data_IF_737652569662
#
_entry.id   IF_737652569662
#
_cell.length_a   1.000
_cell.length_b   1.000
_cell.length_c   1.000
_cell.angle_alpha   90.00
_cell.angle_beta   90.00
_cell.angle_gamma   90.00
#
_symmetry.space_group_name_H-M   'P 1'
#
loop_
_entity.id
_entity.type
_entity.pdbx_description
1 polymer ?
#
# COMPACT_ATOMS: atom_id res chain seq x y z
N UNK A 1 -19.74 -21.22 -27.77
CA UNK A 1 -20.09 -20.07 -27.46
C UNK A 1 -18.76 -19.34 -26.24
N UNK A 2 -18.11 -18.60 -26.15
CA UNK A 2 -16.87 -18.17 -24.98
C UNK A 2 -16.59 -16.91 -25.23
N UNK A 3 -16.19 -16.12 -24.61
CA UNK A 3 -15.64 -14.79 -24.66
C UNK A 3 -14.87 -14.85 -25.44
N UNK A 4 -15.05 -13.32 -26.79
CA UNK A 4 -14.13 -13.85 -27.56
C UNK A 4 -13.98 -14.26 -28.71
N UNK A 5 -15.47 -14.84 -29.16
CA UNK A 5 -16.46 -15.52 -30.12
C UNK A 5 -17.11 -13.80 -30.98
N UNK A 6 -16.67 -13.58 -32.35
CA UNK A 6 -17.34 -12.95 -33.31
C UNK A 6 -19.37 -13.80 -32.71
N UNK A 7 -20.17 -12.88 -32.76
CA UNK A 7 -21.67 -13.40 -32.57
C UNK A 7 -22.74 -12.29 -32.71
N UNK A 8 -23.60 -13.25 -33.53
CA UNK A 8 -24.69 -12.54 -33.86
C UNK A 8 -26.09 -12.61 -32.79
N UNK A 9 -26.84 -12.07 -32.03
CA UNK A 9 -27.64 -11.96 -31.31
C UNK A 9 -28.72 -11.16 -31.49
N UNK A 10 -30.21 -12.13 -31.47
CA UNK A 10 -31.73 -11.48 -32.33
C UNK A 10 -31.88 -11.56 -31.18
N UNK A 11 -32.85 -10.53 -31.10
CA UNK A 11 -33.73 -10.48 -29.65
C UNK A 11 -34.78 -9.86 -30.12
N UNK A 12 -35.96 -10.07 -30.20
CA UNK A 12 -37.54 -9.26 -30.50
C UNK A 12 -37.18 -9.21 -31.79
N UNK A 13 -37.25 -7.54 -32.30
CA UNK A 13 -37.41 -7.26 -33.06
C UNK A 13 -35.41 -6.20 -33.51
N UNK A 14 -34.54 -6.61 -32.68
CA UNK A 14 -33.51 -6.20 -32.54
C UNK A 14 -32.62 -6.94 -33.11
N UNK A 15 -31.29 -7.07 -33.53
CA UNK A 15 -30.03 -7.60 -34.25
C UNK A 15 -28.50 -7.06 -33.60
N UNK A 16 -28.10 -7.50 -32.93
CA UNK A 16 -27.01 -7.09 -32.58
C UNK A 16 -25.53 -8.15 -32.87
N UNK A 17 -24.47 -7.43 -33.58
CA UNK A 17 -23.37 -8.23 -34.10
C UNK A 17 -22.10 -7.33 -33.51
N UNK A 18 -21.36 -8.08 -32.79
CA UNK A 18 -20.07 -8.32 -32.15
C UNK A 18 -19.54 -8.97 -31.75
N UNK A 19 -18.51 -8.86 -30.67
CA UNK A 19 -17.88 -10.10 -30.08
C UNK A 19 -18.44 -9.95 -28.71
N UNK A 20 -18.52 -11.10 -28.31
CA UNK A 20 -18.85 -11.73 -26.66
C UNK A 20 -17.94 -10.82 -26.02
N UNK A 21 -18.16 -10.39 -24.90
CA UNK A 21 -17.26 -10.30 -24.17
C UNK A 21 -18.07 -10.61 -22.74
N UNK A 22 -16.91 -11.12 -21.50
CA UNK A 22 -17.50 -11.58 -20.09
C UNK A 22 -18.80 -10.93 -19.87
N UNK A 23 -19.41 -11.66 -18.72
CA UNK A 23 -20.88 -10.77 -18.52
C UNK A 23 -20.37 -10.93 -16.97
N UNK A 24 -21.19 -10.14 -15.90
CA UNK A 24 -20.82 -10.15 -14.77
C UNK A 24 -22.32 -10.80 -13.96
N UNK A 25 -22.94 -11.05 -15.13
CA UNK A 25 -24.40 -11.63 -14.64
C UNK A 25 -24.28 -12.65 -15.49
N UNK A 26 -25.24 -14.01 -15.06
CA UNK A 26 -25.86 -15.10 -15.86
C UNK A 26 -26.98 -14.65 -16.67
N UNK A 27 -28.06 -13.79 -16.70
CA UNK A 27 -29.15 -13.25 -16.96
C UNK A 27 -28.80 -12.51 -18.39
N UNK A 28 -27.37 -11.79 -18.62
CA UNK A 28 -27.04 -11.15 -20.25
C UNK A 28 -25.92 -11.57 -20.70
N UNK A 29 -26.13 -10.85 -22.12
CA UNK A 29 -24.77 -11.34 -23.05
C UNK A 29 -24.74 -9.68 -22.73
N UNK A 30 -23.00 -9.38 -22.88
CA UNK A 30 -22.54 -8.46 -23.39
C UNK A 30 -21.78 -8.78 -24.71
N UNK A 31 -22.30 -7.77 -25.86
CA UNK A 31 -21.83 -7.99 -27.24
C UNK A 31 -21.05 -6.02 -27.16
N UNK A 32 -19.55 -6.42 -27.98
CA UNK A 32 -19.10 -5.45 -28.16
C UNK A 32 -19.50 -5.17 -29.24
N UNK A 33 -19.99 -3.86 -29.72
CA UNK A 33 -20.02 -3.57 -30.98
C UNK A 33 -19.15 -3.30 -32.29
N UNK A 34 -19.57 -3.18 -33.46
CA UNK A 34 -18.22 -2.61 -34.49
C UNK A 34 -18.18 -1.34 -33.88
N UNK A 35 -18.88 -0.44 -33.91
CA UNK A 35 -18.80 1.03 -33.17
C UNK A 35 -17.96 1.29 -31.35
N UNK A 36 -17.87 -0.24 -31.18
CA UNK A 36 -16.46 0.28 -29.78
C UNK A 36 -18.23 -0.08 -28.55
N UNK A 37 -18.95 0.04 -28.62
CA UNK A 37 -19.95 0.50 -27.70
C UNK A 37 -20.41 -1.07 -27.32
N UNK A 38 -20.36 -1.58 -25.54
CA UNK A 38 -20.74 -2.47 -25.36
C UNK A 38 -22.27 -2.37 -25.07
N UNK A 39 -23.11 -3.27 -25.19
CA UNK A 39 -24.66 -3.62 -25.06
C UNK A 39 -25.21 -4.72 -24.57
N UNK A 40 -25.43 -4.66 -23.53
CA UNK A 40 -26.37 -5.83 -22.71
C UNK A 40 -27.49 -6.53 -22.97
N UNK A 41 -27.98 -7.71 -23.69
CA UNK A 41 -28.55 -7.90 -23.99
C UNK A 41 -29.31 -9.38 -23.02
N UNK A 42 -30.38 -9.49 -22.69
CA UNK A 42 -31.12 -10.60 -21.34
C UNK A 42 -31.08 -12.00 -22.60
N UNK A 43 -30.17 -12.57 -21.94
CA UNK A 43 -29.94 -14.05 -22.33
C UNK A 43 -31.92 -14.57 -23.19
N UNK A 44 -33.03 -14.88 -21.64
CA UNK A 44 -34.39 -15.03 -22.20
C UNK A 44 -34.27 -14.38 -23.71
N UNK A 45 -35.10 -15.40 -24.47
CA UNK A 45 -35.48 -14.55 -25.43
C UNK A 45 -34.40 -14.69 -26.76
N UNK A 46 -33.03 -14.70 -26.24
CA UNK A 46 -31.83 -14.01 -27.06
C UNK A 46 -31.49 -15.64 -28.14
N UNK A 47 -31.66 -15.40 -29.72
CA UNK A 47 -31.40 -16.24 -30.48
C UNK A 47 -30.13 -15.69 -30.81
N UNK A 48 -28.75 -17.06 -30.52
CA UNK A 48 -27.45 -16.46 -30.55
C UNK A 48 -27.12 -17.52 -31.57
N UNK A 49 -26.20 -16.68 -32.73
CA UNK A 49 -25.42 -17.25 -33.64
C UNK A 49 -23.49 -17.08 -33.83
N UNK A 50 -23.11 -18.16 -33.45
CA UNK A 50 -21.43 -17.24 -33.78
C UNK A 50 -21.11 -17.62 -35.20
N UNK A 51 -20.63 -16.54 -35.02
CA UNK A 51 -20.45 -16.04 -37.06
C UNK A 51 -18.64 -16.75 -36.69
N UNK A 52 -17.93 -16.25 -36.47
CA UNK A 52 -16.64 -16.84 -36.06
C UNK A 52 -15.94 -17.33 -34.64
N UNK A 53 -15.11 -18.02 -34.56
CA UNK A 53 -14.96 -18.76 -32.98
C UNK A 53 -13.75 -17.93 -32.93
N UNK A 54 -13.18 -17.68 -31.43
CA UNK A 54 -12.00 -17.48 -30.97
C UNK A 54 -11.53 -16.12 -31.79
N UNK A 55 -11.87 -14.71 -32.29
CA UNK A 55 -11.55 -13.76 -33.07
C UNK A 55 -10.41 -12.91 -32.30
N UNK A 56 -10.71 -13.01 -30.61
CA UNK A 56 -9.77 -12.48 -29.90
C UNK A 56 -9.80 -13.57 -28.89
N UNK A 57 -8.82 -13.60 -28.21
CA UNK A 57 -8.18 -13.63 -26.89
C UNK A 57 -8.66 -12.93 -26.04
N UNK A 58 -10.05 -13.49 -25.26
CA UNK A 58 -10.05 -12.88 -23.73
C UNK A 58 -9.93 -13.90 -22.79
N UNK A 59 -8.87 -13.62 -22.70
CA UNK A 59 -7.86 -14.08 -21.41
C UNK A 59 -8.71 -14.01 -20.15
N UNK A 60 -9.72 -15.03 -19.26
CA UNK A 60 -9.81 -14.72 -18.20
C UNK A 60 -9.57 -16.11 -17.40
N UNK A 61 -8.05 -16.63 -18.06
CA UNK A 61 -7.27 -17.41 -17.54
C UNK A 61 -6.02 -17.32 -17.86
N UNK A 62 -5.20 -17.65 -17.18
CA UNK A 62 -3.53 -17.20 -17.07
C UNK A 62 -3.29 -17.55 -18.57
N UNK A 63 -2.71 -17.19 -19.37
CA UNK A 63 -2.15 -17.40 -20.86
C UNK A 63 -0.85 -16.24 -21.13
N UNK A 64 0.27 -17.35 -20.79
CA UNK A 64 1.45 -16.68 -20.83
C UNK A 64 1.67 -16.39 -22.28
N UNK A 65 1.19 -15.43 -23.29
CA UNK A 65 1.36 -14.97 -24.78
C UNK A 65 2.65 -14.07 -24.77
N UNK A 66 3.68 -14.63 -24.33
CA UNK A 66 5.20 -13.83 -24.48
C UNK A 66 4.94 -13.48 -25.96
N UNK A 67 5.08 -12.69 -26.37
CA UNK A 67 5.96 -12.23 -28.27
C UNK A 67 7.23 -11.60 -27.21
N UNK A 68 8.35 -12.50 -27.50
CA UNK A 68 9.57 -12.60 -27.17
C UNK A 68 10.24 -11.52 -28.26
N UNK A 69 9.66 -10.14 -28.04
CA UNK A 69 10.72 -8.93 -28.36
C UNK A 69 12.05 -8.98 -27.00
N UNK A 70 12.86 -9.96 -26.99
CA UNK A 70 13.94 -9.86 -26.36
C UNK A 70 14.94 -8.24 -26.88
N UNK A 71 14.45 -7.01 -26.23
CA UNK A 71 15.32 -6.13 -25.58
C UNK A 71 16.42 -6.48 -24.13
N UNK A 72 17.37 -6.92 -24.36
CA UNK A 72 18.00 -7.50 -23.48
C UNK A 72 18.24 -5.44 -22.72
N UNK A 73 18.06 -5.43 -21.48
CA UNK A 73 18.41 -4.45 -20.63
C UNK A 73 19.77 -4.58 -20.44
N UNK A 74 20.35 -3.47 -21.26
CA UNK A 74 22.22 -3.43 -21.32
C UNK A 74 21.96 -2.59 -20.20
N UNK A 75 22.80 -3.22 -19.18
CA UNK A 75 23.00 -2.46 -18.04
C UNK A 75 24.43 -0.98 -18.08
N UNK A 76 24.55 -0.04 -17.61
CA UNK A 76 25.20 0.95 -18.05
C UNK A 76 25.83 0.66 -16.77
N UNK A 77 27.04 0.92 -16.49
CA UNK A 77 28.25 0.63 -15.04
C UNK A 77 27.93 2.25 -14.42
N UNK A 78 27.76 3.21 -15.18
CA UNK A 78 27.79 4.98 -14.78
C UNK A 78 26.25 4.80 -14.10
N UNK A 79 25.32 4.16 -14.31
CA UNK A 79 23.48 4.50 -13.93
C UNK A 79 23.67 3.60 -12.52
N UNK A 80 22.77 3.90 -11.12
CA UNK A 80 22.39 3.17 -10.24
C UNK A 80 21.27 2.39 -10.57
N UNK A 81 21.83 0.89 -9.81
CA UNK A 81 20.49 0.30 -9.81
C UNK A 81 19.45 0.17 -8.92
N UNK A 82 18.61 0.25 -9.76
CA UNK A 82 17.01 0.06 -8.85
C UNK A 82 15.80 -1.03 -9.08
N UNK A 83 16.13 -1.58 -8.00
CA UNK A 83 14.74 -2.77 -7.69
C UNK A 83 13.39 -2.64 -7.92
N UNK A 84 12.58 -2.53 -8.49
CA UNK A 84 11.44 -2.32 -9.26
C UNK A 84 10.64 -3.75 -8.42
N UNK A 85 9.79 -3.80 -7.24
CA UNK A 85 9.65 -4.60 -6.38
C UNK A 85 7.65 -4.33 -6.34
N UNK A 86 6.93 -5.16 -7.06
CA UNK A 86 5.96 -5.09 -7.31
C UNK A 86 5.02 -6.05 -6.50
N UNK A 87 3.99 -5.53 -5.17
CA UNK A 87 2.84 -6.49 -4.48
C UNK A 87 1.72 -6.05 -5.29
N UNK A 88 1.43 -5.89 -6.86
CA UNK A 88 0.39 -5.57 -7.50
C UNK A 88 0.03 -4.24 -7.67
N UNK A 89 -1.89 -3.77 -7.39
CA UNK A 89 -1.25 -1.97 -7.69
C UNK A 89 -1.44 -1.82 -8.96
N UNK A 90 -1.96 -0.78 -9.40
CA UNK A 90 -2.77 -0.35 -11.35
C UNK A 90 -1.51 0.13 -11.89
N UNK A 91 -0.46 0.89 -11.11
CA UNK A 91 0.25 1.54 -11.60
C UNK A 91 1.56 1.05 -13.06
N UNK A 92 1.62 -0.54 -12.97
CA UNK A 92 1.86 -0.65 -14.34
C UNK A 92 1.15 -1.82 -15.13
N UNK A 93 -0.60 -1.40 -14.63
CA UNK A 93 -1.43 -1.91 -15.87
C UNK A 93 -1.75 -1.63 -17.00
N UNK A 94 -1.67 -2.14 -17.85
CA UNK A 94 -2.13 -2.11 -19.47
C UNK A 94 -3.89 -2.15 -20.04
N UNK A 95 -4.29 -1.38 -20.46
CA UNK A 95 -5.61 -1.88 -21.40
C UNK A 95 -5.40 -2.32 -22.77
N UNK A 96 -5.95 -3.37 -23.07
CA UNK A 96 -6.39 -4.11 -23.81
C UNK A 96 -7.54 -2.91 -24.61
N UNK A 97 -7.30 -2.19 -25.81
CA UNK A 97 -8.91 -1.77 -26.12
C UNK A 97 -9.65 -2.38 -27.17
N UNK A 98 -9.06 -3.59 -27.43
CA UNK A 98 -9.80 -4.21 -28.61
C UNK A 98 -11.30 -5.24 -27.11
N UNK A 99 -10.55 -5.88 -25.92
CA UNK A 99 -10.89 -6.84 -25.17
C UNK A 99 -11.77 -5.81 -24.18
N UNK A 100 -11.12 -4.53 -23.67
CA UNK A 100 -11.20 -3.80 -22.56
C UNK A 100 -10.93 -4.51 -21.21
N UNK A 101 -10.16 -5.55 -21.27
CA UNK A 101 -9.55 -5.95 -20.21
C UNK A 101 -7.99 -5.17 -19.58
N UNK A 102 -7.86 -4.84 -18.75
CA UNK A 102 -6.73 -4.80 -17.82
C UNK A 102 -5.83 -5.92 -17.36
N UNK A 103 -4.60 -5.74 -17.96
CA UNK A 103 -3.75 -7.00 -17.56
C UNK A 103 -2.59 -6.17 -16.77
N UNK A 104 -1.89 -6.59 -15.09
CA UNK A 104 -1.27 -6.26 -14.77
C UNK A 104 0.10 -6.73 -15.22
N UNK A 105 1.31 -6.52 -15.14
CA UNK A 105 2.81 -6.16 -15.83
C UNK A 105 3.30 -6.81 -14.66
N UNK A 106 4.96 -8.11 -15.01
CA UNK A 106 5.65 -8.72 -13.89
C UNK A 106 6.81 -8.37 -14.08
N UNK A 107 7.88 -7.52 -15.10
CA UNK A 107 8.91 -8.10 -15.36
C UNK A 107 9.27 -6.11 -15.48
N UNK A 108 10.65 -5.65 -14.92
CA UNK A 108 11.09 -4.54 -15.93
C UNK A 108 10.96 -4.02 -17.10
N UNK A 109 10.64 -4.86 -17.54
CA UNK A 109 10.74 -4.60 -19.46
C UNK A 109 9.33 -4.56 -19.22
N UNK A 110 8.22 -4.84 -18.92
CA UNK A 110 7.11 -4.67 -19.08
C UNK A 110 6.79 -3.19 -18.27
N UNK A 111 7.25 -2.76 -17.12
CA UNK A 111 7.50 -1.62 -16.29
C UNK A 111 7.33 -0.37 -17.08
N UNK A 112 8.84 -0.65 -17.82
CA UNK A 112 9.35 0.36 -18.44
C UNK A 112 8.64 0.60 -20.10
N UNK A 113 7.79 -0.60 -20.68
CA UNK A 113 6.74 -0.29 -21.57
C UNK A 113 5.21 0.49 -21.27
N UNK A 114 4.86 0.21 -19.66
CA UNK A 114 3.71 0.99 -19.27
C UNK A 114 4.27 2.28 -19.08
N UNK A 115 5.64 2.46 -18.30
CA UNK A 115 6.50 3.81 -18.01
C UNK A 115 7.46 4.17 -18.68
N UNK A 116 7.91 4.80 -20.12
CA UNK A 116 8.44 4.89 -20.96
C UNK A 116 9.69 6.03 -20.52
N UNK A 117 8.91 6.93 -19.92
CA UNK A 117 9.85 8.17 -18.98
C UNK A 117 11.11 7.66 -18.10
N UNK A 118 10.82 6.65 -17.46
CA UNK A 118 11.34 5.62 -16.59
C UNK A 118 13.24 5.22 -17.50
N UNK A 119 13.21 5.06 -18.78
CA UNK A 119 14.15 4.38 -19.62
C UNK A 119 15.33 5.76 -19.43
N UNK A 120 16.72 4.96 -18.84
CA UNK A 120 17.48 5.68 -19.29
C UNK A 120 17.99 6.59 -17.87
N UNK A 121 17.22 6.04 -17.20
CA UNK A 121 17.43 6.94 -15.41
C UNK A 121 18.16 5.95 -14.90
N UNK A 122 17.98 4.88 -14.70
CA UNK A 122 18.92 3.56 -14.02
C UNK A 122 18.66 2.61 -14.34
N UNK A 123 19.25 1.60 -13.95
CA UNK A 123 19.17 0.18 -14.30
C UNK A 123 18.17 -0.23 -13.27
N UNK A 124 17.40 -1.38 -14.43
CA UNK A 124 16.49 -1.68 -13.28
C UNK A 124 16.62 -3.27 -13.51
N UNK A 125 15.88 -4.02 -11.97
CA UNK A 125 15.58 -5.21 -11.84
C UNK A 125 14.31 -5.26 -11.90
N UNK A 126 13.45 -6.17 -12.02
CA UNK A 126 12.30 -6.48 -11.89
C UNK A 126 11.83 -8.04 -11.07
N UNK A 127 11.20 -7.28 -9.79
CA UNK A 127 10.53 -8.55 -8.76
C UNK A 127 8.70 -8.44 -8.64
N UNK A 128 8.74 -9.30 -8.76
CA UNK A 128 7.45 -10.27 -8.43
C UNK A 128 7.13 -10.70 -6.86
N UNK A 129 6.51 -9.96 -6.07
CA UNK A 129 6.82 -10.64 -4.66
C UNK A 129 5.10 -11.07 -4.65
N UNK A 130 3.59 -10.04 -5.03
CA UNK A 130 2.79 -10.62 -5.30
C UNK A 130 1.71 -10.00 -6.31
N UNK A 131 0.62 -10.42 -6.48
CA UNK A 131 -0.29 -10.13 -7.62
C UNK A 131 -1.42 -9.75 -6.61
N UNK A 132 -2.14 -8.86 -5.94
CA UNK A 132 -3.15 -8.81 -5.22
C UNK A 132 -3.61 -7.31 -5.27
N UNK A 133 -5.16 -7.20 -4.36
CA UNK A 133 -5.56 -6.05 -4.22
C UNK A 133 -4.99 -5.70 -2.90
N UNK A 134 -4.77 -4.44 -2.45
CA UNK A 134 -4.06 -3.80 -1.78
C UNK A 134 -5.15 -4.35 -0.11
N UNK A 135 -6.57 -4.41 -0.33
CA UNK A 135 -7.01 -4.66 0.38
C UNK A 135 -6.88 -6.18 1.10
N UNK A 136 -6.15 -7.10 0.42
CA UNK A 136 -5.99 -8.27 0.86
C UNK A 136 -5.10 -8.65 1.15
N UNK A 137 -4.26 -7.62 1.58
CA UNK A 137 -2.92 -7.34 2.15
C UNK A 137 -2.91 -8.10 3.41
N UNK A 138 -2.06 -9.66 3.91
CA UNK A 138 -1.70 -9.76 4.88
C UNK A 138 -0.28 -10.17 5.50
N UNK A 139 0.02 -9.88 6.88
CA UNK A 139 1.23 -10.16 7.41
C UNK A 139 2.19 -11.06 6.43
N UNK A 140 1.88 -12.49 6.10
CA UNK A 140 2.54 -13.32 5.83
C UNK A 140 3.39 -12.89 4.07
N UNK A 141 2.52 -11.25 3.30
CA UNK A 141 3.50 -10.80 2.17
C UNK A 141 3.96 -10.00 3.00
N UNK A 142 3.95 -8.99 4.04
CA UNK A 142 4.84 -8.39 4.77
C UNK A 142 5.94 -8.70 4.80
N UNK A 143 6.54 -9.78 4.82
CA UNK A 143 7.65 -10.73 5.40
C UNK A 143 8.66 -11.04 3.88
N UNK A 144 7.39 -11.72 3.17
CA UNK A 144 7.52 -12.70 2.02
C UNK A 144 8.28 -10.82 1.25
N UNK A 145 7.35 -9.31 1.22
CA UNK A 145 8.29 -8.59 0.50
C UNK A 145 9.59 -8.02 1.27
N UNK A 146 10.06 -7.96 2.91
CA UNK A 146 10.66 -7.89 3.27
C UNK A 146 12.21 -8.63 3.09
N UNK A 147 11.74 -9.64 3.05
CA UNK A 147 12.64 -10.56 2.45
C UNK A 147 13.40 -10.21 0.61
N UNK A 148 12.30 -10.19 0.05
CA UNK A 148 12.52 -9.20 -1.63
C UNK A 148 13.21 -8.12 -1.43
N UNK A 149 13.26 -7.17 -0.52
CA UNK A 149 13.75 -5.81 -0.49
C UNK A 149 15.22 -6.39 0.30
N UNK A 150 15.13 -7.19 1.43
CA UNK A 150 16.64 -7.19 1.31
C UNK A 150 17.44 -8.02 0.53
N UNK A 151 17.13 -8.93 -0.19
CA UNK A 151 17.70 -9.87 -0.84
C UNK A 151 18.21 -8.59 -1.85
N UNK A 152 17.30 -8.18 -2.44
CA UNK A 152 17.99 -7.26 -3.46
C UNK A 152 18.86 -5.52 -3.50
N UNK A 153 18.78 -5.29 -1.93
CA UNK A 153 20.06 -5.02 -1.67
C UNK A 153 20.92 -5.31 -1.31
N UNK A 154 21.25 -6.34 -1.07
CA UNK A 154 21.96 -7.15 -0.74
C UNK A 154 22.81 -7.48 -1.94
N UNK A 155 22.31 -7.91 -3.03
CA UNK A 155 21.96 -8.03 -4.38
C UNK A 155 22.99 -7.00 -5.35
N UNK A 156 22.96 -5.35 -4.13
CA UNK A 156 24.11 -4.26 -4.86
C UNK A 156 22.56 -3.67 -5.71
N UNK A 157 21.45 -3.59 -5.31
CA UNK A 157 20.91 -2.39 -5.63
C UNK A 157 20.88 -1.19 -4.57
N UNK A 158 20.98 0.05 -5.50
CA UNK A 158 21.35 1.30 -5.04
C UNK A 158 20.04 2.26 -4.67
N UNK A 159 19.04 1.38 -4.61
CA UNK A 159 17.73 1.88 -4.01
C UNK A 159 16.56 0.81 -4.35
N UNK A 160 15.19 0.99 -4.01
CA UNK A 160 13.98 -0.13 -4.36
C UNK A 160 13.10 0.91 -4.19
N UNK A 161 12.25 0.34 -5.33
CA UNK A 161 11.25 1.43 -5.66
C UNK A 161 9.84 -0.06 -5.33
N UNK A 162 8.88 -0.08 -4.25
CA UNK A 162 8.06 -0.81 -4.08
C UNK A 162 6.56 -0.22 -4.91
N UNK A 163 6.03 -0.94 -6.02
CA UNK A 163 4.90 -0.56 -6.48
C UNK A 163 3.61 -1.23 -5.72
N UNK A 164 3.18 -0.45 -5.02
CA UNK A 164 1.72 -1.11 -4.03
C UNK A 164 0.61 -0.52 -4.20
N UNK A 165 -0.64 -1.44 -4.09
CA UNK A 165 -2.06 -0.61 -4.17
C UNK A 165 -2.45 0.29 -2.82
N UNK A 166 -2.86 1.25 -3.18
CA UNK A 166 -3.10 2.17 -2.34
C UNK A 166 -3.82 2.24 -1.13
N UNK A 167 -4.72 1.45 -1.04
CA UNK A 167 -5.71 1.17 0.46
C UNK A 167 -4.37 0.77 1.46
N UNK A 168 -3.66 -0.02 1.67
CA UNK A 168 -3.16 -0.19 2.92
C UNK A 168 -1.68 0.17 2.66
N UNK A 169 -1.03 0.79 1.46
CA UNK A 169 0.08 0.72 1.33
C UNK A 169 0.94 1.71 3.30
N UNK A 170 -0.15 2.25 3.60
CA UNK A 170 0.49 2.87 4.56
C UNK A 170 1.36 2.25 5.98
N UNK A 171 0.52 0.75 5.63
CA UNK A 171 0.85 -0.09 6.62
C UNK A 171 1.58 -1.35 6.14
N UNK A 172 2.09 -1.19 5.12
CA UNK A 172 3.29 -1.88 4.18
C UNK A 172 4.12 -0.97 4.28
N UNK A 173 4.54 0.46 4.31
CA UNK A 173 5.62 1.22 4.45
C UNK A 173 5.97 1.44 6.10
N UNK A 174 4.84 1.18 6.81
CA UNK A 174 4.98 1.05 8.26
C UNK A 174 6.22 0.05 8.58
N UNK A 175 5.36 -1.10 7.80
CA UNK A 175 6.11 -2.52 8.84
C UNK A 175 7.13 -2.63 8.33
N UNK A 176 7.58 -2.51 7.39
CA UNK A 176 8.68 -2.23 6.92
C UNK A 176 9.89 -1.33 7.45
N UNK A 177 9.42 -0.39 7.59
CA UNK A 177 10.15 0.49 8.52
C UNK A 177 10.70 0.13 10.12
N UNK A 178 9.86 -0.98 10.26
CA UNK A 178 10.27 -1.82 11.48
C UNK A 178 11.13 -3.21 11.59
N UNK A 179 10.73 -3.49 10.31
CA UNK A 179 11.44 -4.65 9.71
C UNK A 179 13.04 -4.84 9.36
N UNK A 180 13.61 -3.84 8.89
CA UNK A 180 14.72 -3.45 7.81
C UNK A 180 15.29 -2.24 8.43
N UNK A 181 16.39 -2.50 8.89
CA UNK A 181 18.01 -1.39 8.56
C UNK A 181 18.06 -1.10 7.02
N UNK A 182 18.09 -0.08 6.51
CA UNK A 182 18.28 -0.07 5.20
C UNK A 182 19.42 0.93 4.85
N UNK A 183 20.75 0.81 4.30
CA UNK A 183 22.07 1.71 3.70
C UNK A 183 21.33 2.41 2.70
N UNK A 184 20.21 2.28 2.06
CA UNK A 184 19.99 2.36 0.53
C UNK A 184 18.38 2.99 0.58
N UNK A 185 17.30 4.04 -0.09
CA UNK A 185 16.17 4.29 -0.05
C UNK A 185 15.11 3.14 -0.41
N UNK A 186 14.30 2.92 0.02
CA UNK A 186 13.11 2.05 -0.20
C UNK A 186 12.03 2.82 -0.56
N UNK A 187 11.29 3.14 -1.10
CA UNK A 187 10.11 3.91 -1.94
C UNK A 187 9.21 3.62 -2.80
N UNK A 188 8.01 3.36 -1.72
CA UNK A 188 6.68 3.21 -1.97
C UNK A 188 5.95 3.95 -2.85
N UNK A 189 5.00 3.87 -3.50
CA UNK A 189 4.48 4.04 -4.84
C UNK A 189 3.35 3.41 -5.12
N UNK A 190 2.77 4.62 -5.97
CA UNK A 190 1.23 3.71 -6.64
C UNK A 190 0.13 4.61 -7.50
N UNK A 191 -0.89 4.14 -7.82
CA UNK A 191 -1.48 5.55 -8.53
C UNK A 191 -2.99 5.31 -8.04
N UNK A 192 -3.49 6.46 -7.84
CA UNK A 192 -5.22 6.82 -7.42
C UNK A 192 -6.19 6.91 -8.39
N UNK A 193 -5.44 7.00 -9.96
CA UNK A 193 -6.18 7.02 -10.96
C UNK A 193 -5.75 5.61 -11.61
N UNK A 194 -6.45 4.86 -12.03
CA UNK A 194 -5.81 3.29 -13.09
C UNK A 194 -4.96 4.01 -14.45
N UNK A 195 -3.92 3.04 -14.25
CA UNK A 195 -3.12 3.36 -15.22
C UNK A 195 -2.87 3.66 -16.87
N UNK A 196 -4.78 2.88 -17.04
CA UNK A 196 -5.09 2.63 -18.24
C UNK A 196 -5.35 4.49 -18.70
N UNK A 197 -5.90 4.76 -17.81
CA UNK A 197 -6.17 6.65 -18.24
C UNK A 197 -5.25 7.59 -18.37
N UNK A 198 -5.44 8.12 -19.37
CA UNK A 198 -4.75 9.66 -19.59
C UNK A 198 -3.97 10.45 -18.55
N UNK A 199 -5.46 10.38 -17.61
CA UNK A 199 -4.89 11.51 -16.61
C UNK A 199 -4.31 10.78 -15.19
N UNK A 200 -3.78 9.72 -15.41
CA UNK A 200 -3.32 8.55 -14.52
C UNK A 200 -2.01 9.50 -14.12
N UNK A 201 -1.93 9.60 -12.62
CA UNK A 201 -1.01 9.79 -11.40
C UNK A 201 0.34 8.92 -11.95
N UNK A 202 0.44 7.38 -12.42
CA UNK A 202 1.38 6.23 -12.37
C UNK A 202 2.30 6.63 -12.66
N UNK A 203 2.53 7.83 -14.12
CA UNK A 203 3.73 7.72 -14.58
C UNK A 203 5.12 8.83 -13.64
N UNK A 204 3.99 9.77 -13.10
CA UNK A 204 4.21 11.05 -12.92
C UNK A 204 5.03 10.23 -11.20
N UNK A 205 3.98 9.48 -10.17
CA UNK A 205 4.21 8.75 -8.95
C UNK A 205 5.93 7.85 -9.45
N UNK A 206 5.91 7.33 -10.74
CA UNK A 206 7.07 6.04 -10.86
C UNK A 206 8.33 6.83 -10.89
N UNK A 207 8.20 7.54 -11.71
CA UNK A 207 9.45 8.96 -12.16
C UNK A 207 9.65 9.20 -10.88
N UNK A 208 8.73 10.23 -9.94
CA UNK A 208 9.18 10.82 -8.91
C UNK A 208 9.94 9.61 -7.64
N UNK A 209 9.41 8.88 -7.74
CA UNK A 209 9.54 7.33 -6.76
C UNK A 209 11.24 7.09 -7.09
N UNK A 210 11.37 6.93 -8.33
CA UNK A 210 12.89 5.95 -8.62
C UNK A 210 13.58 7.48 -8.79
N UNK A 211 13.59 8.97 -8.79
CA UNK A 211 14.38 9.87 -8.51
C UNK A 211 14.58 10.18 -7.12
N UNK A 212 13.70 9.50 -6.50
CA UNK A 212 13.76 9.36 -4.83
C UNK A 212 14.62 8.34 -3.99
N UNK A 213 14.22 7.04 -4.68
CA UNK A 213 15.45 5.69 -4.60
C UNK A 213 16.78 6.16 -5.10
N UNK A 214 17.12 7.47 -5.41
CA UNK A 214 18.50 7.43 -6.17
C UNK A 214 18.69 8.63 -5.03
N UNK A 215 18.23 9.11 -4.23
CA UNK A 215 18.47 10.46 -2.97
C UNK A 215 19.25 9.63 -2.23
N UNK A 216 20.03 10.45 -0.92
CA UNK A 216 20.97 9.64 0.03
C UNK A 216 19.86 9.15 1.23
N UNK A 217 18.33 9.71 1.30
CA UNK A 217 17.73 9.35 2.15
C UNK A 217 17.07 7.88 2.32
N UNK A 218 18.09 7.34 3.08
CA UNK A 218 18.17 5.33 3.54
C UNK A 218 16.96 5.23 4.60
N UNK A 219 15.55 5.40 4.45
CA UNK A 219 14.42 5.71 4.67
C UNK A 219 13.47 4.96 3.84
N UNK A 220 12.49 3.84 4.45
CA UNK A 220 11.23 3.63 4.06
C UNK A 220 10.31 4.87 3.84
N UNK A 221 9.85 5.30 2.75
CA UNK A 221 9.09 6.73 2.39
C UNK A 221 8.00 5.86 1.38
N UNK A 222 6.88 6.61 1.33
CA UNK A 222 6.03 6.88 0.12
C UNK A 222 5.94 8.35 -0.26
N UNK A 223 6.18 7.52 -2.03
CA UNK A 223 6.13 8.59 -3.04
C UNK A 223 4.92 8.75 -3.81
N UNK A 224 3.91 10.01 -3.42
CA UNK A 224 2.72 10.00 -4.49
C UNK A 224 2.25 11.82 -4.38
N UNK A 225 1.44 12.06 -5.23
CA UNK A 225 1.45 13.83 -5.52
C UNK A 225 1.07 14.55 -3.87
N UNK A 226 1.85 15.58 -4.37
CA UNK A 226 1.76 16.59 -3.28
C UNK A 226 0.69 17.23 -3.30
N UNK A 227 -0.17 17.90 -4.64
CA UNK A 227 -0.93 18.27 -4.67
C UNK A 227 -1.68 17.26 -5.84
N UNK A 228 -3.22 18.34 -5.96
CA UNK A 228 -4.25 17.46 -7.48
C UNK A 228 -3.17 17.82 -8.54
N UNK A 229 -2.49 18.56 -8.99
CA UNK A 229 -1.92 18.92 -9.89
C UNK A 229 -0.73 17.88 -10.21
N UNK A 230 0.16 17.79 -11.44
CA UNK A 230 0.90 17.21 -11.99
C UNK A 230 2.60 18.10 -12.12
N UNK A 231 2.54 18.60 -10.98
CA UNK A 231 3.71 19.56 -10.50
C UNK A 231 4.98 18.47 -9.54
N UNK A 232 4.46 18.36 -8.65
CA UNK A 232 5.35 17.71 -7.15
C UNK A 232 4.82 16.54 -6.96
N UNK A 233 5.69 15.44 -6.43
CA UNK A 233 5.17 14.51 -4.92
C UNK A 233 5.56 14.51 -4.32
N UNK A 234 5.28 14.47 -3.18
CA UNK A 234 5.63 13.94 -1.46
C UNK A 234 6.37 12.96 -1.22
N UNK A 235 7.51 13.25 -0.15
CA UNK A 235 8.09 12.21 0.34
C UNK A 235 7.68 11.79 1.48
N UNK A 236 6.74 10.93 2.17
CA UNK A 236 6.31 10.56 3.33
C UNK A 236 6.80 10.12 4.03
N UNK A 237 7.87 9.72 5.78
CA UNK A 237 8.26 8.70 6.29
C UNK A 237 7.26 7.64 6.31
N UNK A 238 7.61 6.39 6.15
CA UNK A 238 6.82 5.30 5.90
C UNK A 238 5.97 5.43 7.43
N UNK A 239 6.34 5.55 8.79
CA UNK A 239 5.65 5.12 9.82
C UNK A 239 5.00 6.69 10.00
N UNK A 240 4.84 7.97 9.63
CA UNK A 240 4.54 8.58 9.38
C UNK A 240 3.15 9.39 8.55
N UNK A 241 2.91 8.10 7.03
CA UNK A 241 2.32 8.47 6.41
C UNK A 241 0.62 7.66 6.27
N UNK A 242 -0.30 9.00 6.18
CA UNK A 242 -1.91 7.83 5.96
C UNK A 242 -2.34 8.59 4.88
N UNK A 243 -3.52 7.47 4.39
CA UNK A 243 -4.53 7.76 3.23
C UNK A 243 -5.27 8.65 4.32
N UNK A 244 -5.45 9.97 3.51
CA UNK A 244 -6.60 10.68 4.78
C UNK A 244 -7.18 10.86 3.63
N UNK A 245 -7.23 10.76 1.96
CA UNK A 245 -8.93 10.99 1.20
C UNK A 245 -8.82 9.09 0.01
N UNK A 246 -9.95 9.26 0.07
CA UNK A 246 -10.74 7.95 -0.52
C UNK A 246 -10.20 7.84 -2.15
N UNK A 247 -9.63 9.22 -3.02
CA UNK A 247 -9.55 9.22 -4.30
C UNK A 247 -8.84 10.50 -4.55
N UNK A 248 -8.74 11.66 -4.08
CA UNK A 248 -7.73 12.35 -4.87
C UNK A 248 -6.51 11.95 -5.01
N UNK A 249 -5.06 13.01 -5.90
CA UNK A 249 -4.10 12.20 -6.37
C UNK A 249 -3.17 12.75 -4.65
N UNK A 250 -3.04 13.73 -4.42
CA UNK A 250 -3.02 14.19 -2.73
C UNK A 250 -3.29 13.54 -1.61
N UNK A 251 -3.90 12.05 -1.56
CA UNK A 251 -4.64 11.51 -0.56
C UNK A 251 -3.85 11.23 0.25
N UNK A 252 -2.52 11.28 0.18
CA UNK A 252 -1.44 10.53 1.05
C UNK A 252 -0.98 11.99 2.02
N UNK A 253 -0.53 11.68 3.38
CA UNK A 253 -0.13 12.75 4.36
C UNK A 253 0.28 12.50 5.06
N UNK A 254 1.43 13.51 5.64
CA UNK A 254 1.92 12.89 6.90
C UNK A 254 1.57 13.48 8.04
N UNK A 255 0.94 12.85 9.08
CA UNK A 255 0.76 13.31 10.15
C UNK A 255 1.61 13.85 10.92
N UNK A 256 1.40 14.69 12.06
CA UNK A 256 2.12 15.30 12.95
C UNK A 256 3.94 16.21 12.30
N UNK A 257 3.72 16.17 11.42
CA UNK A 257 4.54 17.30 11.05
C UNK A 257 4.69 17.23 8.95
N UNK A 258 5.15 18.30 8.71
CA UNK A 258 5.06 18.66 7.06
C UNK A 258 6.56 17.05 6.53
N UNK A 259 5.75 16.75 5.04
CA UNK A 259 6.38 15.89 3.98
C UNK A 259 7.82 15.86 4.68
N UNK A 260 8.60 14.39 4.81
CA UNK A 260 10.27 14.65 5.00
C UNK A 260 11.21 15.34 3.76
N UNK A 261 10.59 15.38 2.23
CA UNK A 261 10.77 16.00 1.73
C UNK A 261 9.76 16.10 -0.08
N UNK A 262 10.30 16.78 -0.97
CA UNK A 262 9.46 16.55 -1.90
C UNK A 262 10.64 16.17 -3.20
N UNK A 263 9.56 15.58 -4.30
CA UNK A 263 10.30 15.53 -5.81
C UNK A 263 9.32 16.58 -6.70
N UNK A 264 10.63 17.65 -7.47
CA UNK A 264 9.50 18.11 -8.35
C UNK A 264 10.03 17.43 -9.59
N UNK A 265 8.58 17.37 -10.37
CA UNK A 265 8.77 16.79 -11.42
C UNK A 265 9.11 17.06 -12.58
N UNK A 266 8.96 18.49 -13.21
CA UNK A 266 9.65 19.07 -14.13
C UNK A 266 11.27 18.63 -13.86
N UNK A 267 11.83 19.26 -12.85
CA UNK A 267 13.55 19.04 -12.83
C UNK A 267 13.76 18.12 -12.22
N UNK A 268 12.93 17.29 -11.74
CA UNK A 268 13.88 16.31 -11.58
C UNK A 268 14.33 16.24 -10.10
N UNK A 269 14.21 17.48 -9.60
CA UNK A 269 15.08 17.61 -8.19
C UNK A 269 13.93 17.43 -7.04
N UNK A 270 15.19 16.31 -6.23
CA UNK A 270 15.10 15.46 -4.75
C UNK A 270 15.31 16.64 -3.91
N UNK A 271 14.80 17.30 -2.97
CA UNK A 271 14.87 18.09 -1.51
C UNK A 271 13.96 17.52 -0.73
N UNK A 272 14.96 17.35 0.50
CA UNK A 272 14.79 16.87 1.72
C UNK A 272 14.72 18.22 2.68
N UNK A 273 13.53 18.43 3.65
CA UNK A 273 13.29 19.17 4.71
C UNK A 273 13.34 19.65 6.08
N UNK A 274 13.52 18.21 6.63
CA UNK A 274 13.43 17.34 7.74
C UNK A 274 14.91 16.56 7.61
N UNK A 275 15.43 15.98 8.45
CA UNK A 275 16.65 14.94 9.21
C UNK A 275 16.04 13.65 8.60
N UNK A 276 17.20 13.40 7.85
CA UNK A 276 16.91 11.72 7.25
C UNK A 276 18.29 10.61 7.99
N UNK A 277 17.93 9.64 7.93
CA UNK A 277 18.89 9.00 7.73
C UNK A 277 20.41 8.74 6.48
N UNK A 278 20.98 9.09 6.06
CA UNK A 278 22.24 9.09 5.28
C UNK A 278 22.11 8.13 4.69
N UNK A 279 22.40 7.65 3.32
CA UNK A 279 22.90 6.61 2.55
C UNK A 279 24.16 5.53 3.17
N UNK A 280 24.19 4.91 3.59
CA UNK A 280 24.98 3.85 4.24
C UNK A 280 25.22 4.45 5.49
N UNK A 281 24.98 4.86 6.21
CA UNK A 281 24.93 5.40 7.76
C UNK A 281 24.53 4.16 8.78
N UNK A 282 24.09 2.93 8.10
CA UNK A 282 24.10 1.62 9.01
C UNK A 282 23.80 0.98 7.96
N UNK A 283 24.49 -0.36 8.89
CA UNK A 283 24.55 -2.22 7.68
C UNK A 283 22.92 -2.22 7.27
N UNK A 284 22.84 -3.06 6.55
CA UNK A 284 21.82 -3.46 6.10
C UNK A 284 21.24 -4.97 7.17
N UNK A 285 20.00 -4.82 7.45
CA UNK A 285 19.36 -5.86 8.24
C UNK A 285 18.18 -6.56 8.41
N UNK A 286 17.93 -7.33 8.82
CA UNK A 286 16.24 -7.64 8.70
C UNK A 286 16.03 -8.35 10.07
N UNK A 287 14.43 -8.11 10.25
CA UNK A 287 13.84 -8.66 11.36
C UNK A 287 12.51 -8.92 11.05
N UNK A 288 12.06 -9.92 10.21
CA UNK A 288 10.99 -10.49 9.50
C UNK A 288 9.84 -10.94 10.77
N UNK A 289 10.24 -11.09 11.76
CA UNK A 289 8.76 -11.79 12.28
C UNK A 289 8.06 -10.91 12.57
N UNK A 290 6.63 -11.45 12.68
CA UNK A 290 5.47 -10.88 12.95
C UNK A 290 4.71 -11.73 13.98
N UNK A 291 3.88 -11.43 14.70
CA UNK A 291 2.94 -12.02 15.64
C UNK A 291 1.49 -11.28 14.85
N UNK A 292 0.51 -12.42 14.18
CA UNK A 292 -0.27 -12.06 13.67
C UNK A 292 -1.75 -12.06 14.50
N UNK A 293 -2.14 -12.85 15.83
CA UNK A 293 -2.99 -12.16 16.71
C UNK A 293 -2.86 -11.19 17.11
N UNK A 294 -2.78 -9.58 16.49
CA UNK A 294 -3.32 -8.62 17.00
C UNK A 294 -4.09 -7.70 16.35
N UNK A 295 -5.02 -7.14 17.24
CA UNK A 295 -6.28 -6.48 16.88
C UNK A 295 -6.44 -4.45 17.00
N UNK A 296 -6.89 -4.28 16.02
CA UNK A 296 -7.25 -3.17 15.82
C UNK A 296 -8.31 -2.45 16.52
N UNK A 297 -8.99 -1.88 17.85
CA UNK A 297 -10.09 -1.92 18.47
C UNK A 297 -10.54 0.13 18.18
N UNK A 298 -11.17 0.15 17.47
CA UNK A 298 -11.80 1.18 17.85
C UNK A 298 -12.57 1.91 19.29
N UNK A 299 -12.52 2.70 19.79
CA UNK A 299 -13.57 2.53 20.93
C UNK A 299 -14.91 3.92 20.50
N UNK A 300 -16.02 3.79 21.08
CA UNK A 300 -16.80 4.44 20.62
C UNK A 300 -17.89 4.69 21.82
N UNK A 301 -18.34 5.78 21.73
CA UNK A 301 -19.51 5.90 22.74
C UNK A 301 -20.73 5.14 23.02
N UNK A 302 -20.93 4.18 23.94
CA UNK A 302 -21.47 3.50 24.51
C UNK A 302 -21.37 2.20 23.96
N UNK A 303 -20.28 1.69 23.72
CA UNK A 303 -19.31 0.28 23.21
C UNK A 303 -19.97 -0.59 24.82
N UNK A 304 -20.72 -1.48 23.98
CA UNK A 304 -21.34 -2.82 25.63
C UNK A 304 -19.45 -3.01 26.03
N UNK A 305 -19.05 -3.61 27.00
CA UNK A 305 -17.90 -4.17 27.44
C UNK A 305 -17.84 -5.81 27.30
N UNK A 306 -19.17 -6.26 26.85
CA UNK A 306 -19.18 -7.11 26.45
C UNK A 306 -18.11 -7.97 25.33
N UNK A 307 -18.15 -6.85 24.04
CA UNK A 307 -17.05 -6.63 22.85
C UNK A 307 -16.16 -7.02 22.94
N UNK A 308 -15.62 -6.76 24.08
CA UNK A 308 -14.13 -7.02 24.58
C UNK A 308 -13.51 -8.61 24.50
N UNK A 309 -14.78 -9.47 24.70
CA UNK A 309 -14.49 -10.59 25.11
C UNK A 309 -14.12 -11.11 23.50
N UNK A 310 -14.55 -10.71 22.45
CA UNK A 310 -13.94 -10.99 21.43
C UNK A 310 -12.62 -11.01 20.83
N UNK A 311 -11.84 -10.21 21.75
CA UNK A 311 -10.30 -10.16 22.03
C UNK A 311 -10.08 -10.99 23.50
N UNK A 312 -10.39 -12.20 23.57
CA UNK A 312 -9.70 -13.28 24.60
C UNK A 312 -8.92 -13.56 23.89
N UNK A 313 -7.95 -14.02 24.28
CA UNK A 313 -6.61 -14.71 24.05
C UNK A 313 -5.61 -13.65 22.95
N UNK A 314 -5.93 -12.90 22.54
CA UNK A 314 -5.33 -11.90 21.49
C UNK A 314 -3.95 -11.79 22.39
N UNK A 315 -2.66 -11.58 21.31
CA UNK A 315 -1.16 -11.42 22.15
C UNK A 315 -1.28 -9.92 22.00
N UNK A 316 -1.62 -9.05 20.94
CA UNK A 316 -1.95 -7.75 21.46
C UNK A 316 -3.42 -6.99 21.33
N UNK A 317 -3.35 -5.75 21.37
CA UNK A 317 -4.53 -5.01 21.23
C UNK A 317 -4.10 -3.52 21.10
N UNK A 318 -4.18 -2.71 19.52
CA UNK A 318 -4.40 -1.78 19.86
C UNK A 318 -5.50 -0.80 19.80
N UNK A 319 -6.03 0.00 20.84
CA UNK A 319 -7.02 1.08 21.02
C UNK A 319 -6.98 2.17 20.59
N UNK A 320 -7.85 2.61 19.56
CA UNK A 320 -8.34 3.96 18.92
C UNK A 320 -9.14 4.31 20.32
N UNK A 321 -8.63 5.29 21.36
CA UNK A 321 -9.30 5.64 22.27
C UNK A 321 -9.79 7.05 22.07
N UNK A 322 -10.71 8.02 22.66
CA UNK A 322 -10.45 9.16 22.02
C UNK A 322 -9.74 10.21 22.72
N UNK A 323 -9.28 11.91 22.26
CA UNK A 323 -8.45 12.68 22.67
C UNK A 323 -7.28 12.24 23.11
N UNK A 324 -7.09 12.51 24.47
CA UNK A 324 -5.90 11.82 25.14
C UNK A 324 -5.71 10.28 25.54
N UNK A 325 -6.33 9.83 24.45
CA UNK A 325 -6.31 8.00 25.16
C UNK A 325 -7.23 7.49 26.16
N UNK A 326 -8.60 8.15 26.00
CA UNK A 326 -9.87 7.18 26.84
C UNK A 326 -10.46 6.71 26.21
N UNK A 327 -11.18 5.33 26.95
CA UNK A 327 -11.96 4.83 27.07
C UNK A 327 -13.26 5.24 28.05
N UNK A 328 -14.28 4.27 27.61
CA UNK A 328 -15.44 4.51 29.19
C UNK A 328 -14.90 3.85 29.77
N UNK A 329 -14.90 4.39 30.90
CA UNK A 329 -14.76 3.62 32.35
C UNK A 329 -15.02 2.78 32.52
N UNK A 330 -16.42 1.80 32.47
CA UNK A 330 -16.96 0.45 32.46
C UNK A 330 -16.07 -0.19 31.64
N UNK A 331 -15.46 0.29 30.27
CA UNK A 331 -14.33 -1.00 29.97
C UNK A 331 -13.16 -0.95 30.67
N UNK A 332 -12.81 -0.69 31.30
CA UNK A 332 -11.16 -0.49 32.18
C UNK A 332 -11.36 -1.80 32.84
N UNK A 333 -12.24 -2.64 33.57
CA UNK A 333 -11.84 -3.81 34.39
C UNK A 333 -11.74 -4.76 33.43
N UNK A 334 -12.60 -4.39 31.91
CA UNK A 334 -12.23 -5.84 31.29
C UNK A 334 -10.96 -5.55 30.31
N UNK A 335 -10.33 -4.70 30.23
CA UNK A 335 -9.39 -4.19 29.80
C UNK A 335 -7.97 -4.65 30.74
N UNK A 336 -8.06 -4.18 32.19
CA UNK A 336 -7.26 -5.51 32.80
C UNK A 336 -7.31 -6.67 33.12
N UNK A 337 -8.24 -6.87 32.83
CA UNK A 337 -8.78 -8.81 32.78
C UNK A 337 -7.95 -9.36 31.47
N UNK A 338 -7.96 -8.33 30.58
CA UNK A 338 -7.25 -8.97 28.93
C UNK A 338 -5.28 -9.19 29.13
N UNK A 339 -5.31 -8.02 29.83
CA UNK A 339 -4.00 -7.92 30.44
C UNK A 339 -3.20 -8.59 31.37
N UNK A 340 -4.01 -9.04 32.30
CA UNK A 340 -3.52 -10.13 32.95
C UNK A 340 -3.73 -10.98 32.79
N UNK A 341 -4.35 -11.65 31.39
CA UNK A 341 -4.41 -12.44 30.98
C UNK A 341 -3.41 -12.87 29.97
N UNK A 342 -2.40 -11.70 29.85
CA UNK A 342 -0.98 -11.85 29.00
C UNK A 342 -1.08 -11.12 27.71
N UNK A 343 -2.34 -10.25 27.21
CA UNK A 343 -2.13 -9.36 26.17
C UNK A 343 -1.91 -8.19 26.57
N UNK A 344 -0.96 -7.58 25.40
CA UNK A 344 0.08 -6.09 25.61
C UNK A 344 -1.71 -5.80 25.23
N UNK A 345 -1.75 -4.28 25.82
CA UNK A 345 -2.91 -3.48 25.33
C UNK A 345 -1.71 -1.93 25.36
N UNK A 346 -1.83 -1.32 23.58
CA UNK A 346 -1.65 -0.16 23.80
C UNK A 346 -2.54 0.86 23.36
N UNK A 347 -2.39 2.01 23.79
CA UNK A 347 -2.90 3.00 23.95
C UNK A 347 -2.50 3.84 22.41
N UNK A 348 -3.48 4.59 21.67
CA UNK A 348 -3.54 5.39 20.32
C UNK A 348 -5.23 6.67 20.61
N UNK A 349 -5.12 7.34 19.62
CA UNK A 349 -6.04 7.89 19.69
C UNK A 349 -6.87 8.19 18.46
N UNK A 350 -7.95 8.04 18.45
CA UNK A 350 -8.66 8.62 17.09
C UNK A 350 -8.47 10.17 16.34
N UNK A 351 -8.12 10.84 17.51
CA UNK A 351 -7.27 12.03 17.02
C UNK A 351 -6.27 11.96 16.34
N UNK A 352 -5.81 11.92 15.06
CA UNK A 352 -4.75 11.62 14.34
C UNK A 352 -3.84 12.51 14.80
N UNK A 353 -4.06 13.53 14.40
CA UNK A 353 -3.18 14.56 15.52
C UNK A 353 -3.20 14.57 16.81
N UNK A 354 -1.74 14.65 17.76
CA UNK A 354 -1.64 14.92 18.87
C UNK A 354 -1.06 13.47 19.62
N UNK A 355 -0.89 13.81 21.10
CA UNK A 355 -0.02 12.52 21.55
C UNK A 355 -1.51 12.48 22.59
N UNK A 356 -1.44 10.96 23.00
CA UNK A 356 -1.82 10.44 24.07
C UNK A 356 -1.27 10.63 25.41
N UNK A 357 -2.01 11.34 26.13
CA UNK A 357 -1.48 11.61 27.62
C UNK A 357 -2.60 10.96 28.94
N UNK A 358 -2.55 9.54 29.00
CA UNK A 358 -3.13 9.43 30.34
C UNK A 358 -2.79 9.72 31.79
N UNK A 359 -1.83 10.24 31.94
CA UNK A 359 -1.61 11.32 33.03
C UNK A 359 -2.38 12.29 33.67
N UNK A 360 -2.93 13.17 32.41
CA UNK A 360 -4.20 13.88 33.22
C UNK A 360 -4.99 13.65 33.67
N UNK A 361 -5.91 13.29 33.03
CA UNK A 361 -7.66 12.69 33.84
C UNK A 361 -7.22 11.74 34.69
N UNK A 362 -8.21 11.34 35.65
CA UNK A 362 -8.36 10.25 36.65
C UNK A 362 -8.47 8.70 35.33
N UNK A 363 -9.49 8.87 34.30
CA UNK A 363 -9.54 7.66 33.62
C UNK A 363 -8.72 6.94 32.76
N UNK A 364 -7.47 8.20 32.25
CA UNK A 364 -6.72 7.79 32.00
C UNK A 364 -5.25 7.05 32.75
N UNK A 365 -5.37 7.55 34.45
CA UNK A 365 -4.48 7.24 35.22
C UNK A 365 -4.83 5.99 35.91
N UNK A 366 -6.18 5.57 35.59
CA UNK A 366 -6.75 4.17 35.85
C UNK A 366 -6.68 3.04 34.97
N UNK A 367 -6.51 3.76 33.32
CA UNK A 367 -5.73 2.57 32.86
C UNK A 367 -4.30 1.97 32.80
N UNK A 368 -3.54 3.43 32.98
CA UNK A 368 -2.52 2.94 33.32
C UNK A 368 -1.92 2.36 34.33
N UNK A 369 -2.37 2.11 35.34
CA UNK A 369 -2.41 1.41 36.48
C UNK A 369 -3.25 -0.40 36.17
N UNK A 370 -4.20 -0.31 35.11
CA UNK A 370 -4.75 -1.63 34.82
C UNK A 370 -3.18 -2.43 33.72
N UNK A 371 -2.35 -1.51 33.40
CA UNK A 371 -0.79 -1.68 32.42
C UNK A 371 -1.34 -1.29 31.03
N UNK A 372 -2.07 -0.34 30.57
CA UNK A 372 -1.90 0.13 29.36
C UNK A 372 -0.55 0.83 28.92
N UNK A 373 -0.43 0.12 27.41
CA UNK A 373 0.86 0.84 27.36
C UNK A 373 0.24 2.23 26.24
N UNK A 374 1.05 3.77 26.80
CA UNK A 374 0.90 4.82 26.00
C UNK A 374 1.76 4.84 24.45
N UNK A 375 1.05 4.93 23.30
CA UNK A 375 1.93 4.67 22.27
C UNK A 375 2.10 6.03 21.42
N UNK A 376 2.65 7.28 22.50
CA UNK A 376 2.51 8.31 22.57
C UNK A 376 1.58 9.45 21.04
N UNK A 377 2.24 9.59 20.30
CA UNK A 377 1.68 9.75 18.65
C UNK A 377 1.95 9.03 17.51
N UNK A 378 1.98 8.10 17.95
CA UNK A 378 2.44 7.09 16.73
C UNK A 378 0.40 6.71 16.15
N UNK A 379 0.64 6.66 14.92
CA UNK A 379 -0.95 6.63 14.37
C UNK A 379 -1.22 5.15 14.44
N UNK A 380 -2.62 4.79 14.43
CA UNK A 380 -2.65 3.61 15.19
C UNK A 380 -2.74 2.14 14.17
N UNK A 381 -3.03 2.44 12.83
CA UNK A 381 -2.29 1.74 11.86
C UNK A 381 -0.63 1.11 12.20
N UNK A 382 -0.29 2.45 12.18
CA UNK A 382 1.05 2.58 12.91
C UNK A 382 1.42 1.51 13.92
N UNK A 383 0.69 1.63 15.03
CA UNK A 383 1.23 1.66 16.53
C UNK A 383 0.50 -0.55 15.95
N UNK A 384 -0.52 -0.82 15.27
CA UNK A 384 -1.09 -1.86 15.04
C UNK A 384 0.14 -2.68 14.20
N UNK A 385 0.97 -2.21 13.85
CA UNK A 385 2.01 -3.38 13.05
C UNK A 385 3.03 -3.29 13.92
N UNK A 386 3.51 -1.97 14.31
CA UNK A 386 4.57 -1.43 15.06
C UNK A 386 4.84 -2.75 16.60
N UNK A 387 3.60 -2.90 17.03
CA UNK A 387 2.92 -3.91 18.29
C UNK A 387 3.11 -5.44 17.77
N UNK A 388 2.55 -5.96 16.09
CA UNK A 388 2.57 -7.35 15.75
C UNK A 388 4.43 -7.46 15.42
N UNK A 389 5.45 -6.40 15.18
CA UNK A 389 6.50 -6.44 15.30
C UNK A 389 7.39 -6.84 16.49
N UNK A 390 7.24 -5.97 17.30
CA UNK A 390 7.65 -5.94 18.92
C UNK A 390 7.36 -7.01 20.10
N UNK A 391 6.14 -7.53 19.37
CA UNK A 391 5.77 -8.84 20.53
C UNK A 391 7.11 -10.11 20.26
N UNK A 392 7.44 -10.08 18.95
CA UNK A 392 8.36 -11.29 18.25
C UNK A 392 10.21 -10.56 17.93
N UNK A 393 10.16 -9.42 17.83
CA UNK A 393 11.54 -8.97 18.13
C UNK A 393 12.15 -7.96 18.91
N UNK A 394 11.29 -7.66 20.06
CA UNK A 394 11.57 -7.00 20.72
C UNK A 394 11.69 -7.69 22.66
N UNK A 395 12.52 -7.11 22.80
CA UNK A 395 13.48 -7.78 24.21
C UNK A 395 12.15 -7.41 25.36
N UNK A 396 11.87 -6.12 25.28
CA UNK A 396 10.53 -5.43 26.34
C UNK A 396 9.81 -4.54 25.10
N UNK A 397 8.63 -5.32 24.75
CA UNK A 397 7.33 -4.73 24.42
C UNK A 397 7.09 -2.99 24.68
N UNK A 398 6.62 -3.25 26.25
CA UNK A 398 6.34 -1.56 26.22
C UNK A 398 7.09 -1.18 25.92
N UNK A 399 8.34 -0.93 26.61
CA UNK A 399 9.73 0.23 26.27
C UNK A 399 9.81 0.48 24.43
N UNK A 400 9.25 -0.64 23.71
CA UNK A 400 9.44 -0.79 22.23
C UNK A 400 8.27 0.09 21.88
N UNK A 401 7.20 -0.06 22.15
CA UNK A 401 5.93 0.51 22.45
C UNK A 401 6.43 1.98 22.37
N UNK A 402 6.67 2.51 23.72
CA UNK A 402 6.60 3.93 24.04
C UNK A 402 7.92 4.86 23.83
N UNK A 403 8.99 4.08 22.54
CA UNK A 403 9.63 4.32 22.09
C UNK A 403 10.16 4.54 21.05
N UNK A 404 11.12 5.71 19.67
CA UNK A 404 10.45 6.07 18.27
C UNK A 404 11.96 4.59 17.66
N UNK A 405 11.21 3.60 17.27
CA UNK A 405 12.33 2.59 16.18
C UNK A 405 12.77 3.60 14.80
N UNK A 406 11.77 3.72 14.28
CA UNK A 406 11.34 4.36 13.00
C UNK A 406 11.19 5.62 12.82
N UNK A 407 11.40 6.48 13.86
CA UNK A 407 10.74 7.96 13.83
C UNK A 407 8.91 7.94 13.64
N UNK A 408 8.07 7.44 13.72
CA UNK A 408 6.74 6.83 14.55
C UNK A 408 6.69 7.76 15.64
N UNK A 409 7.26 8.01 16.53
CA UNK A 409 6.90 8.62 17.98
C UNK A 409 8.38 10.26 17.69
N UNK A 410 7.45 11.40 18.13
CA UNK A 410 8.39 12.82 18.05
C UNK A 410 9.11 12.77 19.65
N UNK A 411 9.80 12.93 19.71
CA UNK A 411 10.26 13.52 21.59
C UNK A 411 9.29 14.64 22.01
N UNK A 412 8.65 15.58 21.28
CA UNK A 412 7.86 16.40 21.42
C UNK A 412 6.84 16.88 20.74
N UNK A 413 6.27 17.49 21.15
CA UNK A 413 4.88 18.39 20.01
C UNK A 413 5.68 19.73 19.60
N UNK A 414 5.69 20.12 18.11
CA UNK A 414 6.66 20.86 17.92
C UNK A 414 5.14 21.75 16.74
N UNK A 415 4.55 23.06 16.28
CA UNK A 415 4.29 23.48 15.59
C UNK A 415 5.02 23.52 14.45
N UNK A 416 3.63 23.03 12.96
CA UNK A 416 4.64 22.64 11.83
C UNK A 416 5.62 23.94 11.40
N UNK A 417 6.48 23.64 11.49
CA UNK A 417 7.90 24.12 10.63
C UNK A 417 7.80 23.87 9.14
#
# INVERSE_FOLDING_TARGET
MNPGDRVRVDRADRTYEGVLLPSSTDDHLVVKLEGGYNVGVDREGADVSVLAEDVYEIDGTDSTGTEETGSAIEFDDDLPTISLISTGGTIASTVDYRTGAVTAQFDAEDVLRAVPDLAGRANYRGRVVANILSENMEPPIWQDLAHAVHEEIAAGADGVVVMHGTDTMQYSASVLSFMLETPVPIVFTGSQRSADRPSSDNVMNAVSAVEAAKSDCAEVMVCMHASESDDRCALHRGTRVRKNHTSRRDAFETVGAEPLGEVDYESETVEFRREYQERGAVDLAIEPALEDDVELLKFTPGMDPQFLDVLEGCEGVVIEGTGLGHVHTDLIPRIEELIEDGTTVAMTSQCLEGRVCDRVYDTGRDLLEAGVVEAGDTLPGTAKVKLMWALENAEDVEEAMGTSLAGEIQERSVPWE
#
